data_IF_682879802330
#
_entry.id   IF_682879802330
#
_cell.length_a   1.000
_cell.length_b   1.000
_cell.length_c   1.000
_cell.angle_alpha   90.00
_cell.angle_beta   90.00
_cell.angle_gamma   90.00
#
_symmetry.space_group_name_H-M   'P 1'
#
loop_
_entity.id
_entity.type
_entity.pdbx_description
1 polymer ?
#
# COMPACT_ATOMS: atom_id res chain seq x y z
N UNK A 1 16.59 27.45 -43.29
CA UNK A 1 16.08 26.31 -44.70
C UNK A 1 16.81 25.27 -44.64
N UNK A 2 17.01 24.37 -43.66
CA UNK A 2 16.80 23.18 -43.56
C UNK A 2 17.14 22.00 -44.98
N UNK A 3 17.38 21.00 -44.15
CA UNK A 3 18.25 20.03 -44.74
C UNK A 3 18.62 18.63 -43.65
N UNK A 4 17.64 17.56 -43.89
CA UNK A 4 18.51 16.18 -43.46
C UNK A 4 18.57 15.65 -41.71
N UNK A 5 17.60 14.28 -41.81
CA UNK A 5 17.78 13.59 -41.01
C UNK A 5 19.09 12.80 -40.65
N UNK A 6 19.61 12.57 -39.31
CA UNK A 6 20.31 11.35 -38.65
C UNK A 6 19.93 10.57 -37.71
N UNK A 7 20.11 9.17 -37.48
CA UNK A 7 20.03 8.11 -36.74
C UNK A 7 20.52 8.79 -35.18
N UNK A 8 19.82 8.62 -33.92
CA UNK A 8 20.13 9.10 -32.47
C UNK A 8 20.58 7.20 -32.09
N UNK A 9 21.49 6.62 -32.31
CA UNK A 9 22.11 5.46 -31.54
C UNK A 9 22.69 6.41 -29.67
N UNK A 10 21.61 5.27 -28.72
CA UNK A 10 21.72 5.46 -27.74
C UNK A 10 23.33 5.69 -27.00
N UNK A 11 24.00 6.47 -26.38
CA UNK A 11 25.14 6.77 -26.08
C UNK A 11 24.81 5.94 -24.38
N UNK A 12 25.34 4.75 -23.97
CA UNK A 12 25.76 4.71 -22.85
C UNK A 12 26.56 5.04 -21.63
N UNK A 13 26.00 6.09 -21.14
CA UNK A 13 26.99 6.49 -20.09
C UNK A 13 26.77 5.61 -18.78
N UNK A 14 28.37 4.88 -19.08
CA UNK A 14 28.63 4.07 -17.69
C UNK A 14 29.16 4.44 -16.62
N UNK A 15 28.07 5.00 -15.73
CA UNK A 15 28.82 5.17 -14.03
C UNK A 15 29.17 4.57 -13.51
N UNK A 16 30.34 4.33 -12.68
CA UNK A 16 30.80 3.51 -12.09
C UNK A 16 29.95 3.02 -10.79
N UNK A 17 30.02 2.16 -10.12
CA UNK A 17 29.62 1.57 -9.04
C UNK A 17 30.63 1.62 -8.23
N UNK A 18 30.73 2.25 -6.91
CA UNK A 18 31.04 2.42 -5.93
C UNK A 18 30.38 1.12 -5.45
N UNK A 19 31.25 0.88 -4.26
CA UNK A 19 31.18 -0.28 -3.22
C UNK A 19 30.76 0.43 -2.42
N UNK A 20 29.81 0.60 -1.76
CA UNK A 20 28.94 1.03 -0.34
C UNK A 20 28.58 0.20 0.78
N UNK A 21 29.32 -0.46 1.75
CA UNK A 21 29.08 -1.36 2.85
C UNK A 21 28.06 -1.59 3.81
N UNK A 22 28.15 -2.83 3.74
CA UNK A 22 26.84 -3.29 4.19
C UNK A 22 26.31 -3.20 5.64
N UNK A 23 26.69 -2.15 6.22
CA UNK A 23 26.12 -1.38 7.27
C UNK A 23 24.81 -0.61 6.74
N UNK A 24 25.00 0.03 5.85
CA UNK A 24 24.08 0.85 5.13
C UNK A 24 22.81 0.19 4.63
N UNK A 25 22.69 -1.17 4.26
CA UNK A 25 21.89 -1.98 3.77
C UNK A 25 20.85 -2.50 5.08
N UNK A 26 21.07 -2.33 6.07
CA UNK A 26 19.71 -2.29 7.56
C UNK A 26 18.91 -0.84 7.23
N UNK A 27 19.64 0.37 6.70
CA UNK A 27 18.44 1.00 7.34
C UNK A 27 17.94 1.70 5.94
N UNK A 28 18.12 0.88 4.76
CA UNK A 28 17.02 1.20 3.57
C UNK A 28 16.16 0.22 3.85
N UNK A 29 16.34 -0.86 4.30
CA UNK A 29 14.95 -1.83 4.33
C UNK A 29 14.21 -1.16 5.90
N UNK A 30 14.76 -0.42 6.63
CA UNK A 30 13.48 0.49 7.71
C UNK A 30 12.86 1.60 7.21
N UNK A 31 13.36 2.40 6.36
CA UNK A 31 12.64 3.23 5.06
C UNK A 31 11.57 2.32 5.08
N UNK A 32 11.32 1.38 4.23
CA UNK A 32 10.30 0.62 3.79
C UNK A 32 9.12 1.22 4.97
N UNK A 33 8.74 0.76 5.90
CA UNK A 33 7.89 0.91 7.13
C UNK A 33 7.11 2.64 6.20
N UNK A 34 7.81 3.08 5.90
CA UNK A 34 7.63 4.67 5.82
C UNK A 34 7.46 5.24 4.16
N UNK A 35 7.94 4.76 3.45
CA UNK A 35 7.52 4.34 2.25
C UNK A 35 6.12 3.33 1.75
N UNK A 36 5.50 2.59 2.88
CA UNK A 36 4.43 2.19 2.91
C UNK A 36 3.35 2.91 4.01
N UNK A 37 3.89 3.68 4.78
CA UNK A 37 2.92 4.86 5.32
C UNK A 37 2.44 6.02 4.45
N UNK A 38 3.94 6.33 3.60
CA UNK A 38 3.58 7.56 3.14
C UNK A 38 2.65 7.15 1.76
N UNK A 39 2.89 5.83 0.88
CA UNK A 39 2.09 5.92 0.15
C UNK A 39 0.72 4.76 0.89
N UNK A 40 0.70 4.60 2.01
CA UNK A 40 -0.64 4.27 2.44
C UNK A 40 -1.36 5.36 3.06
N UNK A 41 -0.84 6.58 3.03
CA UNK A 41 -1.66 8.00 3.66
C UNK A 41 -1.31 8.66 1.92
N UNK A 42 -0.81 8.37 1.41
CA UNK A 42 -1.13 9.33 0.10
C UNK A 42 -2.00 8.13 -0.70
N UNK A 43 -2.55 7.05 -1.23
CA UNK A 43 -3.47 6.56 -1.04
C UNK A 43 -4.96 6.97 -0.36
N UNK A 44 -4.75 7.37 1.01
CA UNK A 44 -5.92 7.53 1.94
C UNK A 44 -6.66 9.25 1.32
N UNK A 45 -5.21 10.02 0.93
CA UNK A 45 -5.48 11.24 0.65
C UNK A 45 -6.33 11.69 -0.43
N UNK A 46 -5.63 11.38 -1.35
CA UNK A 46 -6.08 10.42 -2.77
C UNK A 46 -7.75 10.74 -3.07
N UNK A 47 -7.86 9.52 -1.83
CA UNK A 47 -9.69 9.01 -1.75
C UNK A 47 -10.13 10.13 -1.38
N UNK A 48 -9.98 10.94 -0.35
CA UNK A 48 -10.20 12.21 0.38
C UNK A 48 -10.28 13.67 -0.60
N UNK A 49 -9.88 13.88 -1.81
CA UNK A 49 -9.57 14.52 -2.70
C UNK A 49 -10.06 14.78 -4.00
N UNK A 50 -11.38 13.90 -3.95
CA UNK A 50 -11.93 13.81 -5.44
C UNK A 50 -13.15 14.21 -5.70
N UNK A 51 -12.70 15.65 -5.81
CA UNK A 51 -13.39 17.22 -6.30
C UNK A 51 -13.83 16.46 -7.68
N UNK A 52 -15.33 17.01 -7.48
CA UNK A 52 -15.73 16.90 -8.69
C UNK A 52 -15.14 17.64 -9.96
N UNK A 53 -15.22 16.48 -11.07
CA UNK A 53 -14.58 17.57 -12.13
C UNK A 53 -16.18 17.17 -13.20
N UNK A 54 -16.35 18.45 -13.03
CA UNK A 54 -18.04 18.68 -13.85
C UNK A 54 -16.91 19.21 -15.23
N UNK A 55 -16.80 17.89 -15.99
CA UNK A 55 -16.63 18.46 -17.62
C UNK A 55 -17.29 18.06 -18.18
N UNK A 56 -18.00 19.21 -19.28
CA UNK A 56 -19.52 18.81 -19.88
C UNK A 56 -18.31 17.62 -21.22
N UNK A 57 -18.79 16.37 -21.08
CA UNK A 57 -18.72 15.08 -21.77
C UNK A 57 -20.26 15.46 -22.88
N UNK A 58 -19.65 15.59 -24.31
CA UNK A 58 -21.04 15.65 -25.26
C UNK A 58 -20.87 14.09 -25.29
N UNK A 59 -22.26 13.53 -25.28
CA UNK A 59 -22.70 12.29 -25.59
C UNK A 59 -22.19 11.65 -26.72
N UNK A 60 -21.78 11.26 -27.13
CA UNK A 60 -21.51 9.82 -27.92
C UNK A 60 -22.56 8.95 -28.06
N UNK A 61 -23.18 8.69 -28.78
CA UNK A 61 -24.48 8.14 -28.72
C UNK A 61 -24.38 6.56 -28.55
N UNK A 62 -24.38 6.27 -27.74
CA UNK A 62 -24.24 5.08 -26.62
C UNK A 62 -24.85 4.37 -27.75
N UNK A 63 -24.08 3.04 -28.33
CA UNK A 63 -25.05 1.93 -28.65
C UNK A 63 -25.96 1.04 -28.10
N UNK A 64 -26.83 0.43 -28.19
CA UNK A 64 -27.84 0.20 -27.11
C UNK A 64 -27.50 -1.37 -26.76
N UNK A 65 -26.86 -1.70 -25.43
CA UNK A 65 -26.51 -2.93 -25.03
C UNK A 65 -27.63 -4.08 -24.99
N UNK A 66 -27.80 -4.94 -25.89
CA UNK A 66 -29.00 -5.65 -25.68
C UNK A 66 -28.69 -7.20 -24.77
N UNK A 67 -29.14 -6.85 -23.77
CA UNK A 67 -29.00 -8.15 -22.76
C UNK A 67 -30.27 -9.51 -23.47
N UNK A 68 -28.59 -10.38 -23.88
CA UNK A 68 -29.43 -11.56 -24.25
C UNK A 68 -30.47 -12.99 -23.46
N UNK A 69 -30.00 -12.71 -22.20
CA UNK A 69 -30.96 -12.75 -21.00
C UNK A 69 -31.88 -12.34 -20.15
N UNK A 70 -33.01 -13.10 -20.61
CA UNK A 70 -33.87 -12.91 -19.03
C UNK A 70 -32.87 -12.88 -18.09
N UNK A 71 -32.77 -11.86 -17.01
CA UNK A 71 -32.48 -11.55 -15.76
C UNK A 71 -32.74 -12.62 -14.77
N UNK A 72 -31.87 -13.51 -14.75
CA UNK A 72 -32.13 -14.45 -13.24
C UNK A 72 -33.04 -13.36 -12.04
N UNK A 73 -33.89 -13.46 -11.57
CA UNK A 73 -34.78 -13.03 -10.69
C UNK A 73 -33.57 -12.76 -9.93
N UNK A 74 -32.81 -11.63 -9.34
CA UNK A 74 -31.75 -11.68 -8.66
C UNK A 74 -32.06 -11.49 -7.30
N UNK A 75 -32.48 -12.77 -6.68
CA UNK A 75 -32.76 -13.04 -5.49
C UNK A 75 -32.15 -12.38 -4.83
N UNK A 76 -32.57 -11.40 -3.97
CA UNK A 76 -31.89 -10.61 -3.40
C UNK A 76 -31.86 -10.79 -1.84
N UNK A 77 -30.52 -11.57 -1.98
CA UNK A 77 -30.08 -11.93 -0.93
C UNK A 77 -29.67 -10.73 -0.11
N UNK A 78 -30.21 -10.27 1.13
CA UNK A 78 -29.32 -9.21 1.45
C UNK A 78 -28.17 -9.33 1.81
N UNK A 79 -27.26 -8.51 1.89
CA UNK A 79 -26.12 -8.95 2.51
C UNK A 79 -26.43 -9.20 3.62
N UNK A 80 -25.94 -10.28 4.45
CA UNK A 80 -26.27 -10.83 5.84
C UNK A 80 -25.86 -9.92 6.76
N UNK A 81 -25.97 -9.01 7.44
CA UNK A 81 -25.03 -7.82 8.92
C UNK A 81 -25.55 -6.71 8.63
N UNK A 82 -24.65 -6.34 9.55
CA UNK A 82 -24.72 -4.82 9.83
C UNK A 82 -25.08 -3.31 8.81
N UNK A 83 -26.15 -2.35 8.49
CA UNK A 83 -26.13 -1.67 7.86
C UNK A 83 -25.26 -0.63 7.81
N UNK A 84 -24.86 -0.78 6.27
CA UNK A 84 -23.51 -0.32 5.69
C UNK A 84 -23.40 1.12 5.95
N UNK A 85 -22.48 1.34 5.84
CA UNK A 85 -22.13 3.09 6.73
C UNK A 85 -20.70 3.13 7.53
N UNK A 86 -20.05 4.48 7.66
CA UNK A 86 -19.44 4.77 8.54
C UNK A 86 -20.09 4.84 9.99
N UNK A 87 -18.99 4.17 10.89
CA UNK A 87 -19.59 3.76 12.47
C UNK A 87 -18.63 4.17 13.40
N UNK A 88 -18.84 4.64 14.72
CA UNK A 88 -18.28 5.20 15.41
C UNK A 88 -17.05 6.34 14.89
N UNK A 89 -17.54 7.56 14.18
CA UNK A 89 -16.93 8.62 13.53
C UNK A 89 -16.85 9.62 14.25
N UNK A 90 -15.93 10.44 14.21
CA UNK A 90 -16.35 12.00 14.58
C UNK A 90 -17.47 12.58 13.93
N UNK A 91 -18.29 13.47 14.63
CA UNK A 91 -19.34 14.90 14.20
C UNK A 91 -18.76 15.19 12.43
N UNK A 92 -19.81 15.19 11.16
CA UNK A 92 -18.93 15.59 9.69
C UNK A 92 -18.10 17.06 9.99
N UNK A 93 -18.71 17.64 11.12
CA UNK A 93 -18.20 19.37 10.97
C UNK A 93 -16.51 18.98 11.76
N UNK A 94 -16.14 18.04 12.27
CA UNK A 94 -14.95 17.77 12.96
C UNK A 94 -13.88 18.25 12.11
N UNK A 95 -12.96 18.28 12.66
CA UNK A 95 -11.38 19.07 12.21
C UNK A 95 -10.94 17.70 11.82
N UNK A 96 -10.02 17.53 10.31
CA UNK A 96 -9.51 16.55 9.81
C UNK A 96 -8.72 16.15 10.51
N UNK A 97 -8.00 16.86 11.96
CA UNK A 97 -7.15 15.83 12.83
C UNK A 97 -7.74 14.97 13.55
N UNK A 98 -9.28 15.19 13.71
CA UNK A 98 -10.31 14.11 14.26
C UNK A 98 -10.39 12.56 13.63
N UNK A 99 -10.56 12.80 12.25
CA UNK A 99 -10.49 12.00 11.43
C UNK A 99 -9.02 10.90 11.33
N UNK A 100 -7.73 11.85 11.37
CA UNK A 100 -6.51 11.34 11.13
C UNK A 100 -6.18 10.64 12.37
N UNK A 101 -6.69 11.00 13.56
CA UNK A 101 -6.68 10.00 14.71
C UNK A 101 -7.47 8.78 14.89
N UNK A 102 -8.24 8.67 13.87
CA UNK A 102 -8.92 7.28 13.64
C UNK A 102 -7.95 6.21 13.44
N UNK A 103 -7.40 6.34 12.31
CA UNK A 103 -6.14 5.89 11.40
C UNK A 103 -4.84 5.72 12.26
N UNK A 104 -4.50 6.92 13.28
CA UNK A 104 -3.46 6.87 13.72
C UNK A 104 -3.52 7.17 15.43
N UNK A 105 -4.54 6.08 15.97
CA UNK A 105 -5.09 5.91 17.27
C UNK A 105 -3.08 6.24 18.48
N UNK A 106 -4.15 6.38 19.78
CA UNK A 106 -2.55 6.76 20.16
C UNK A 106 -2.16 5.13 20.82
N UNK A 107 -2.49 4.46 20.69
CA UNK A 107 -1.79 2.71 20.66
C UNK A 107 -0.73 2.76 19.57
N UNK A 108 -1.20 2.63 18.40
CA UNK A 108 0.15 3.04 17.62
C UNK A 108 1.11 3.59 17.41
N UNK A 109 0.35 4.86 18.15
CA UNK A 109 1.53 6.10 18.15
C UNK A 109 2.46 6.08 19.14
N UNK A 110 1.54 5.04 20.47
CA UNK A 110 3.02 4.64 21.95
C UNK A 110 3.42 3.56 21.45
N UNK A 111 3.02 2.87 20.61
CA UNK A 111 4.23 1.68 20.32
C UNK A 111 4.99 1.99 19.25
N UNK A 112 4.96 2.71 18.14
CA UNK A 112 6.20 3.91 17.39
C UNK A 112 7.29 4.32 18.06
N UNK A 113 6.68 4.70 19.19
CA UNK A 113 7.69 5.55 19.93
C UNK A 113 8.16 4.71 21.12
N UNK A 114 7.54 3.84 21.83
CA UNK A 114 8.40 2.51 22.55
C UNK A 114 9.41 2.16 21.99
N UNK A 115 8.81 1.68 20.37
CA UNK A 115 9.90 1.03 19.80
C UNK A 115 11.09 1.47 18.80
N UNK A 116 10.70 2.89 18.65
CA UNK A 116 12.24 4.08 18.07
C UNK A 116 12.53 4.48 19.25
N UNK A 117 11.99 4.38 20.11
CA UNK A 117 13.37 4.55 21.71
C UNK A 117 14.22 3.33 21.65
N UNK A 118 13.51 2.52 21.75
CA UNK A 118 14.29 1.01 21.83
C UNK A 118 15.84 0.80 20.97
N UNK A 119 15.22 0.94 19.41
CA UNK A 119 15.93 0.81 18.76
C UNK A 119 17.04 1.90 18.60
N UNK A 120 16.72 3.29 18.97
CA UNK A 120 17.31 4.13 19.54
C UNK A 120 19.06 3.69 20.20
N UNK A 121 18.33 2.96 21.29
CA UNK A 121 19.42 2.59 22.36
C UNK A 121 20.04 1.37 22.43
N UNK A 122 19.56 0.79 20.82
CA UNK A 122 20.00 -0.60 20.61
C UNK A 122 21.63 -0.20 19.74
N UNK A 123 21.08 0.93 18.68
CA UNK A 123 21.72 1.63 17.95
C UNK A 123 23.31 1.90 18.74
N UNK A 124 22.66 3.24 19.27
CA UNK A 124 23.83 3.88 20.29
C UNK A 124 24.93 2.79 20.75
N UNK A 125 24.47 1.66 21.97
CA UNK A 125 25.30 0.69 21.95
C UNK A 125 25.99 -0.13 20.90
N UNK A 126 25.38 -0.52 19.82
CA UNK A 126 26.36 -1.32 18.85
C UNK A 126 27.24 0.17 18.23
N UNK A 127 26.97 1.38 18.51
CA UNK A 127 28.19 2.60 17.84
C UNK A 127 29.47 2.50 18.79
N UNK A 128 28.97 2.62 20.27
CA UNK A 128 29.92 2.43 20.92
C UNK A 128 30.90 1.41 21.10
N UNK A 129 30.16 0.17 20.94
CA UNK A 129 30.88 -0.90 21.20
C UNK A 129 31.92 -1.29 19.32
N UNK A 130 31.29 -0.75 18.15
CA UNK A 130 32.08 -1.36 17.26
C UNK A 130 32.59 -0.44 16.05
N UNK A 131 32.49 0.81 16.69
CA UNK A 131 32.74 1.96 15.91
C UNK A 131 32.34 2.55 14.95
N UNK A 132 31.41 1.90 14.54
CA UNK A 132 30.96 0.94 12.53
C UNK A 132 29.76 2.30 12.12
N UNK A 133 29.76 3.74 12.68
CA UNK A 133 29.26 5.02 12.39
C UNK A 133 30.25 5.99 11.88
N UNK A 134 29.79 6.53 10.41
CA UNK A 134 30.73 7.52 9.95
C UNK A 134 30.70 8.85 11.21
N UNK A 135 31.38 9.53 11.16
CA UNK A 135 31.85 10.35 12.47
C UNK A 135 30.07 11.20 12.68
N UNK A 136 30.02 12.22 11.39
CA UNK A 136 28.83 12.82 11.87
C UNK A 136 27.55 11.75 12.01
N UNK A 137 27.54 10.88 12.09
CA UNK A 137 26.24 10.32 12.12
C UNK A 137 26.10 9.40 13.58
N UNK A 138 27.76 9.69 14.18
CA UNK A 138 28.23 9.05 15.49
C UNK A 138 27.54 10.79 16.68
N UNK A 139 28.35 11.08 16.31
CA UNK A 139 28.43 12.69 16.35
C UNK A 139 26.40 12.95 16.94
N UNK A 140 25.32 13.06 15.98
CA UNK A 140 24.55 13.09 15.53
C UNK A 140 23.84 12.26 16.81
N UNK A 141 24.50 11.10 16.52
CA UNK A 141 23.47 10.04 18.44
C UNK A 141 23.82 9.96 19.21
N UNK A 142 25.17 10.79 19.62
CA UNK A 142 25.41 11.12 21.05
C UNK A 142 24.63 12.94 21.76
N UNK A 143 24.19 13.21 20.59
CA UNK A 143 23.56 14.49 20.68
C UNK A 143 21.98 13.67 20.92
N UNK A 144 21.75 12.41 21.12
CA UNK A 144 20.35 12.07 21.07
C UNK A 144 20.07 12.54 23.26
N UNK A 145 19.45 13.45 23.12
CA UNK A 145 19.10 13.44 24.63
C UNK A 145 18.31 12.56 25.83
N UNK A 146 18.12 11.05 24.94
CA UNK A 146 17.89 9.96 25.84
C UNK A 146 16.70 9.59 25.85
N UNK A 147 15.36 9.96 24.67
CA UNK A 147 14.04 9.95 24.47
C UNK A 147 13.88 11.03 23.62
N UNK A 148 12.43 10.36 22.47
CA UNK A 148 11.74 10.92 21.52
C UNK A 148 10.42 10.49 22.60
N UNK A 149 9.67 11.11 21.93
CA UNK A 149 7.94 11.42 22.59
C UNK A 149 7.35 11.24 21.48
N UNK A 150 5.87 10.78 22.29
CA UNK A 150 4.60 10.65 21.28
C UNK A 150 4.59 12.21 20.11
N UNK A 151 4.68 13.28 21.17
CA UNK A 151 4.33 14.70 19.96
C UNK A 151 5.31 14.54 19.22
N UNK A 152 6.97 14.15 19.18
CA UNK A 152 7.87 14.28 17.84
C UNK A 152 7.39 13.32 17.36
N UNK A 153 7.05 11.60 17.43
CA UNK A 153 6.28 10.96 16.27
C UNK A 153 4.97 12.01 15.35
N UNK A 154 4.05 12.34 16.04
CA UNK A 154 3.48 13.69 15.21
C UNK A 154 3.84 14.15 14.49
N UNK A 155 4.63 15.31 15.14
CA UNK A 155 5.58 16.17 14.34
C UNK A 155 6.58 15.49 13.45
N UNK A 156 7.04 14.39 13.24
CA UNK A 156 7.52 13.19 12.61
C UNK A 156 6.50 12.93 11.27
N UNK A 157 5.31 12.79 11.25
CA UNK A 157 4.86 12.31 10.44
C UNK A 157 3.95 13.44 9.70
N UNK A 158 3.64 14.91 10.15
CA UNK A 158 2.99 15.87 9.96
C UNK A 158 4.57 16.50 8.95
N UNK A 159 5.53 16.58 9.41
CA UNK A 159 6.40 16.81 8.63
C UNK A 159 6.68 16.27 7.08
N UNK A 160 6.33 14.56 7.13
CA UNK A 160 6.35 14.17 6.02
C UNK A 160 5.11 14.56 5.34
N UNK A 161 4.30 14.31 5.81
CA UNK A 161 3.15 14.69 5.31
C UNK A 161 3.28 16.14 4.03
N UNK A 162 3.62 17.50 4.81
CA UNK A 162 3.77 18.33 4.35
C UNK A 162 5.76 18.57 3.33
N UNK A 163 6.13 17.41 3.73
CA UNK A 163 7.13 17.11 2.21
C UNK A 163 6.21 16.53 1.17
N UNK A 164 4.91 15.61 1.11
CA UNK A 164 4.45 15.21 -0.43
C UNK A 164 3.46 16.51 -0.44
N UNK A 165 2.87 17.86 -0.01
CA UNK A 165 2.50 18.92 -0.25
C UNK A 165 3.91 19.78 -1.19
N UNK A 166 5.06 19.74 -0.33
CA UNK A 166 5.85 20.74 -0.64
C UNK A 166 6.89 19.98 -0.96
N UNK A 167 7.21 19.71 -2.19
CA UNK A 167 8.27 18.94 -2.55
C UNK A 167 9.54 19.41 -2.83
N UNK A 168 10.59 18.96 -2.38
CA UNK A 168 11.75 19.81 -2.65
C UNK A 168 13.00 18.48 -3.08
N UNK A 169 13.92 19.03 -4.11
CA UNK A 169 15.30 17.91 -4.60
C UNK A 169 15.25 17.24 -3.47
N UNK A 170 16.09 17.68 -2.28
CA UNK A 170 16.67 16.55 -1.49
C UNK A 170 16.34 17.14 -0.22
N UNK A 171 16.54 16.21 0.99
CA UNK A 171 15.99 16.47 2.40
C UNK A 171 16.67 17.53 3.00
N UNK A 172 17.79 18.14 2.59
CA UNK A 172 18.53 19.24 3.27
C UNK A 172 18.10 20.09 3.05
N UNK A 173 17.20 20.34 1.92
CA UNK A 173 16.53 21.65 1.26
C UNK A 173 15.28 22.01 1.74
N UNK A 174 14.53 21.36 2.69
CA UNK A 174 13.56 21.72 3.42
C UNK A 174 14.21 22.50 4.72
N UNK A 175 15.69 22.88 5.41
CA UNK A 175 16.01 23.04 5.96
C UNK A 175 16.72 24.53 5.18
N UNK A 176 16.96 24.51 4.02
CA UNK A 176 17.98 25.45 3.85
C UNK A 176 17.64 27.18 4.16
N UNK A 177 19.07 27.41 3.99
CA UNK A 177 18.82 28.89 4.33
C UNK A 177 19.35 29.95 3.24
N UNK A 178 20.09 29.21 2.11
CA UNK A 178 20.96 29.67 1.22
C UNK A 178 20.00 30.82 0.46
N UNK A 179 18.69 30.44 0.15
CA UNK A 179 18.45 31.23 -0.60
C UNK A 179 16.75 32.11 0.11
N UNK A 180 16.49 33.07 -0.03
CA UNK A 180 15.20 33.78 0.56
C UNK A 180 13.83 32.66 -0.14
N UNK A 181 13.99 33.12 -1.51
CA UNK A 181 13.16 32.01 -2.23
C UNK A 181 12.88 30.58 -2.42
N UNK A 182 13.98 30.21 -1.62
CA UNK A 182 13.53 28.43 -1.24
C UNK A 182 13.93 28.22 0.22
N UNK A 183 13.65 29.11 0.89
CA UNK A 183 13.02 28.98 2.58
C UNK A 183 11.74 28.53 2.74
N UNK A 184 11.60 27.62 3.47
CA UNK A 184 10.40 27.30 4.13
C UNK A 184 10.31 27.18 5.71
N UNK A 185 9.82 28.05 6.21
CA UNK A 185 10.01 28.65 7.71
C UNK A 185 9.91 27.18 9.09
N UNK A 186 7.93 26.81 8.26
CA UNK A 186 7.37 25.69 8.94
C UNK A 186 8.70 24.37 9.17
N UNK A 187 8.99 24.11 8.36
CA UNK A 187 10.01 22.99 8.44
C UNK A 187 11.13 22.93 9.54
N UNK A 188 11.63 24.27 9.58
CA UNK A 188 13.11 24.28 10.38
C UNK A 188 11.97 24.71 12.50
N UNK A 189 10.41 25.30 12.25
CA UNK A 189 9.62 25.64 13.52
C UNK A 189 9.65 24.21 14.09
N UNK A 190 9.08 23.08 13.35
CA UNK A 190 8.74 21.82 13.18
C UNK A 190 10.05 21.03 14.24
N UNK A 191 11.31 20.94 13.17
CA UNK A 191 12.57 20.34 13.94
C UNK A 191 13.55 21.50 13.60
N UNK A 192 15.00 20.89 13.83
CA UNK A 192 15.71 21.01 13.46
C UNK A 192 16.35 20.15 12.44
N UNK A 193 17.00 19.92 11.09
CA UNK A 193 17.03 19.35 10.48
C UNK A 193 17.75 17.54 11.37
N UNK A 194 18.76 18.31 11.88
CA UNK A 194 19.40 17.15 12.77
C UNK A 194 18.59 16.03 13.45
N UNK A 195 17.41 16.72 13.95
CA UNK A 195 16.60 15.87 15.02
C UNK A 195 15.36 15.10 13.92
N UNK A 196 15.25 16.03 12.85
CA UNK A 196 14.33 15.08 12.08
C UNK A 196 15.02 14.33 11.21
N UNK A 197 16.17 14.11 10.57
CA UNK A 197 17.18 13.66 10.29
C UNK A 197 17.47 11.53 11.19
N UNK A 198 17.74 12.77 12.38
CA UNK A 198 17.96 11.15 13.50
C UNK A 198 16.81 10.43 14.07
N UNK A 199 15.33 10.97 14.07
CA UNK A 199 14.05 10.79 14.17
C UNK A 199 13.86 9.33 12.99
N UNK A 200 13.73 10.14 12.10
CA UNK A 200 13.71 9.06 10.57
C UNK A 200 14.82 7.81 10.43
N UNK A 201 15.59 7.97 11.28
CA UNK A 201 16.92 7.32 11.24
C UNK A 201 16.61 6.16 12.38
N UNK A 202 15.85 6.46 13.35
CA UNK A 202 15.51 5.78 14.29
C UNK A 202 14.04 4.95 14.44
N UNK A 203 13.23 5.26 13.55
CA UNK A 203 12.04 4.89 13.45
C UNK A 203 11.83 3.36 13.16
N UNK A 204 11.15 3.18 13.98
CA UNK A 204 11.02 1.48 14.35
C UNK A 204 9.44 0.87 14.98
N UNK A 205 9.16 0.11 14.92
CA UNK A 205 7.83 -0.50 14.86
C UNK A 205 7.66 -2.17 15.68
N UNK A 206 8.72 -2.52 15.70
CA UNK A 206 8.93 -4.07 16.67
C UNK A 206 10.16 -4.00 17.32
N UNK A 207 10.24 -5.15 17.96
CA UNK A 207 11.74 -5.46 18.83
C UNK A 207 12.41 -6.47 18.06
N UNK A 208 13.66 -5.49 17.62
CA UNK A 208 14.88 -6.35 17.17
C UNK A 208 14.86 -7.69 18.11
N UNK A 209 15.01 -7.82 18.89
CA UNK A 209 15.27 -9.29 20.14
C UNK A 209 13.87 -10.07 19.50
N UNK A 210 13.00 -9.58 19.16
CA UNK A 210 11.91 -10.64 19.38
C UNK A 210 11.36 -10.77 17.61
N UNK A 211 12.43 -10.50 16.70
CA UNK A 211 12.22 -10.57 15.32
C UNK A 211 13.31 -11.69 15.07
N UNK A 212 12.45 -12.82 14.68
CA UNK A 212 13.56 -14.13 13.84
C UNK A 212 14.44 -13.73 12.73
N UNK A 213 15.83 -14.45 12.72
CA UNK A 213 16.84 -13.74 11.92
C UNK A 213 16.64 -14.32 10.29
N UNK A 214 17.05 -13.94 9.25
CA UNK A 214 16.48 -14.07 7.65
C UNK A 214 16.69 -16.02 7.84
N UNK A 215 17.33 -16.55 8.43
CA UNK A 215 17.64 -17.82 7.96
C UNK A 215 16.98 -18.49 9.07
N UNK A 216 16.58 -17.98 9.54
CA UNK A 216 15.08 -18.72 10.51
C UNK A 216 13.96 -19.54 9.74
N UNK A 217 13.61 -20.56 10.17
CA UNK A 217 12.09 -21.04 9.35
C UNK A 217 10.85 -20.07 9.91
N UNK A 218 11.01 -19.35 10.72
CA UNK A 218 10.06 -18.50 11.78
C UNK A 218 10.28 -17.12 10.63
N UNK A 219 11.08 -16.93 9.81
CA UNK A 219 11.47 -15.47 9.56
C UNK A 219 10.11 -15.17 8.70
N UNK A 220 9.55 -14.43 8.79
CA UNK A 220 8.41 -13.18 8.10
C UNK A 220 9.25 -11.85 7.45
N UNK A 221 9.33 -12.03 6.54
CA UNK A 221 10.04 -10.69 5.56
C UNK A 221 9.10 -8.81 6.27
N UNK A 222 7.79 -9.49 6.39
CA UNK A 222 6.92 -8.42 6.69
C UNK A 222 6.73 -7.95 8.01
N UNK A 223 7.67 -8.82 9.17
CA UNK A 223 7.27 -8.51 10.23
C UNK A 223 7.36 -7.11 11.00
N UNK A 224 8.49 -6.46 10.13
CA UNK A 224 8.76 -4.75 10.31
C UNK A 224 7.99 -4.01 10.41
N UNK A 225 7.07 -4.10 9.63
CA UNK A 225 5.86 -3.28 9.16
C UNK A 225 4.47 -3.81 9.78
N UNK A 226 4.51 -5.46 10.15
CA UNK A 226 3.37 -5.87 10.30
C UNK A 226 2.85 -4.95 11.26
N UNK A 227 2.81 -4.77 12.23
CA UNK A 227 2.14 -4.25 13.39
C UNK A 227 1.14 -2.92 13.28
N UNK A 228 1.51 -1.86 11.41
CA UNK A 228 0.94 -0.87 11.28
C UNK A 228 -0.20 -1.94 9.87
N UNK A 229 0.09 -2.77 9.23
CA UNK A 229 -0.88 -3.65 8.11
C UNK A 229 -1.94 -3.93 9.81
N UNK A 230 -1.51 -4.67 10.52
CA UNK A 230 -2.55 -5.11 11.65
C UNK A 230 -3.51 -3.64 12.42
N UNK A 231 -2.75 -3.00 12.96
CA UNK A 231 -3.69 -1.68 12.85
C UNK A 231 -4.39 -1.01 12.08
N UNK A 232 -4.00 -0.90 10.69
CA UNK A 232 -4.73 -0.60 9.47
C UNK A 232 -6.13 -1.08 9.09
N UNK A 233 -6.14 -2.42 9.41
CA UNK A 233 -6.71 -3.51 8.64
C UNK A 233 -8.11 -3.30 10.22
N UNK A 234 -7.33 -3.79 11.34
CA UNK A 234 -8.43 -3.34 12.37
C UNK A 234 -8.99 -1.70 12.73
N UNK A 235 -8.72 -1.17 12.46
CA UNK A 235 -8.92 0.43 12.10
C UNK A 235 -10.56 0.73 10.75
N UNK A 236 -9.80 -0.01 9.53
CA UNK A 236 -10.75 -0.05 8.82
C UNK A 236 -12.11 -1.00 8.83
N UNK A 237 -12.23 -1.91 9.73
CA UNK A 237 -13.15 -2.95 10.01
C UNK A 237 -14.21 -1.73 11.18
N UNK A 238 -13.19 -1.54 12.07
CA UNK A 238 -13.80 -0.74 12.92
C UNK A 238 -14.86 0.41 12.73
N UNK A 239 -14.47 0.99 11.78
CA UNK A 239 -15.04 3.02 11.73
C UNK A 239 -15.83 2.63 9.96
N UNK A 240 -15.78 1.42 9.34
CA UNK A 240 -16.79 1.04 8.07
C UNK A 240 -17.66 -0.12 8.15
N UNK A 241 -18.42 -0.16 7.93
CA UNK A 241 -19.37 -1.32 7.33
C UNK A 241 -19.68 -1.00 5.67
N UNK A 242 -19.09 -2.11 4.58
CA UNK A 242 -18.90 -2.07 3.02
C UNK A 242 -20.20 -2.08 2.72
N UNK A 243 -20.47 -1.25 1.69
CA UNK A 243 -20.90 -1.55 0.79
C UNK A 243 -21.50 -3.43 0.41
N UNK A 244 -22.42 -3.94 -0.69
CA UNK A 244 -22.63 -4.93 -1.08
C UNK A 244 -20.98 -4.93 -2.37
N UNK A 245 -20.79 -3.78 -2.85
CA UNK A 245 -19.62 -4.17 -4.40
C UNK A 245 -18.17 -4.07 -3.42
N UNK A 246 -17.82 -5.34 -3.72
CA UNK A 246 -15.94 -5.20 -3.10
C UNK A 246 -15.42 -5.09 -4.17
N UNK A 247 -14.02 -4.33 -4.13
CA UNK A 247 -13.02 -4.77 -5.54
C UNK A 247 -11.58 -5.20 -4.78
N UNK A 248 -11.08 -6.27 -5.34
CA UNK A 248 -9.82 -6.60 -5.08
C UNK A 248 -8.46 -6.31 -6.48
N UNK A 249 -7.61 -5.91 -5.83
CA UNK A 249 -6.88 -5.60 -6.83
C UNK A 249 -5.54 -5.78 -6.22
N UNK A 250 -4.17 -5.60 -6.98
CA UNK A 250 -2.77 -5.08 -6.28
C UNK A 250 -2.55 -3.56 -6.48
N UNK A 251 -1.73 -3.07 -5.21
CA UNK A 251 -1.08 -1.99 -5.27
C UNK A 251 0.66 -2.12 -5.11
N UNK A 252 1.28 -0.93 -5.43
CA UNK A 252 2.96 -1.59 -5.77
C UNK A 252 3.26 0.15 -4.57
N UNK A 253 4.13 -1.00 -3.70
CA UNK A 253 4.90 0.91 -3.62
C UNK A 253 6.07 0.95 -3.63
N UNK A 254 6.46 1.52 -4.49
CA UNK A 254 7.72 1.79 -5.31
C UNK A 254 8.69 1.67 -4.44
N UNK A 255 9.72 0.61 -4.40
CA UNK A 255 11.13 0.81 -3.95
C UNK A 255 12.19 0.76 -4.00
N UNK A 256 13.37 0.67 -3.82
CA UNK A 256 14.82 0.13 -4.11
C UNK A 256 15.56 -0.15 -2.88
N UNK A 257 14.13 -0.83 -1.67
CA UNK A 257 15.06 -1.48 -0.45
C UNK A 257 15.42 -2.65 -1.25
N UNK A 258 16.57 -3.37 -0.43
CA UNK A 258 16.85 -4.86 -0.76
C UNK A 258 15.92 -5.66 0.19
N UNK A 259 15.00 -5.97 -0.19
CA UNK A 259 14.28 -7.05 0.33
C UNK A 259 13.53 -8.16 -0.28
N UNK A 260 13.47 -8.97 0.17
CA UNK A 260 13.08 -10.44 -0.65
C UNK A 260 11.68 -10.26 -1.35
N UNK A 261 10.54 -9.11 -0.89
CA UNK A 261 9.19 -8.97 -1.12
C UNK A 261 9.52 -7.69 -2.47
N UNK A 262 10.71 -7.40 -2.98
CA UNK A 262 10.84 -6.44 -4.07
C UNK A 262 10.09 -7.67 -4.99
N UNK A 263 9.16 -6.98 -6.05
CA UNK A 263 8.51 -7.49 -6.95
C UNK A 263 8.75 -6.48 -8.17
N UNK A 264 8.50 -6.80 -9.39
CA UNK A 264 9.07 -5.67 -10.77
C UNK A 264 8.01 -6.48 -11.46
N UNK A 265 7.05 -4.92 -11.49
CA UNK A 265 6.01 -4.74 -12.45
C UNK A 265 6.36 -4.05 -13.28
N UNK A 266 6.68 -4.63 -14.66
CA UNK A 266 6.53 -3.19 -15.61
C UNK A 266 5.71 -2.75 -15.89
N UNK A 267 4.47 -2.81 -15.85
CA UNK A 267 2.91 -2.26 -16.06
C UNK A 267 2.63 -0.81 -15.46
N UNK A 268 3.50 -0.95 -14.02
CA UNK A 268 3.25 -0.06 -13.14
C UNK A 268 4.69 1.55 -13.07
N UNK A 269 3.86 2.31 -12.19
CA UNK A 269 5.07 3.53 -12.81
C UNK A 269 6.13 3.44 -12.02
N UNK A 270 6.27 3.34 -10.68
CA UNK A 270 7.21 2.27 -10.37
C UNK A 270 7.60 1.41 -10.37
N UNK A 271 8.24 0.78 -11.37
CA UNK A 271 8.48 -0.79 -11.51
C UNK A 271 8.59 -1.55 -11.00
N UNK A 272 9.54 -1.40 -9.94
CA UNK A 272 10.28 -2.21 -8.66
C UNK A 272 9.53 -1.57 -7.47
N UNK A 273 8.66 -2.49 -6.48
CA UNK A 273 8.45 -2.47 -5.69
C UNK A 273 8.16 -3.27 -3.98
N UNK A 274 7.01 -2.64 -2.76
CA UNK A 274 6.62 -4.32 -2.63
C UNK A 274 5.08 -4.24 -3.38
N UNK A 275 4.93 -5.55 -3.20
CA UNK A 275 3.44 -5.43 -3.86
C UNK A 275 2.38 -5.78 -2.60
N UNK A 276 1.29 -5.49 -2.36
CA UNK A 276 0.02 -4.71 -1.87
C UNK A 276 -1.23 -5.91 -2.48
N UNK A 277 -1.58 -6.81 -1.52
CA UNK A 277 -3.11 -7.56 -2.13
C UNK A 277 -3.93 -6.46 -1.35
N UNK A 278 -5.16 -5.84 -2.34
CA UNK A 278 -5.98 -4.75 -1.86
C UNK A 278 -7.61 -5.26 -1.68
N UNK A 279 -8.14 -5.16 -0.32
CA UNK A 279 -9.12 -5.29 -0.93
C UNK A 279 -10.12 -3.75 -0.24
N UNK A 280 -11.14 -3.44 -1.19
CA UNK A 280 -11.57 -1.90 -1.07
C UNK A 280 -13.27 -2.14 -1.37
N UNK A 281 -13.84 -1.19 -0.64
CA UNK A 281 -15.37 -1.01 -0.79
C UNK A 281 -15.16 -0.16 -2.77
N UNK A 282 -15.95 -0.67 -3.32
CA UNK A 282 -16.10 -0.21 -4.66
C UNK A 282 -16.61 1.06 -4.91
N UNK A 283 -17.82 1.57 -4.19
CA UNK A 283 -18.36 3.03 -4.01
C UNK A 283 -17.49 3.85 -3.67
N UNK A 284 -16.51 3.98 -2.48
CA UNK A 284 -15.93 5.23 -2.00
C UNK A 284 -13.97 4.59 -2.13
N UNK A 285 -14.02 3.34 -2.55
CA UNK A 285 -12.50 3.34 -2.95
C UNK A 285 -11.45 3.47 -1.54
N UNK A 286 -12.62 2.90 0.09
CA UNK A 286 -11.74 2.82 1.24
C UNK A 286 -11.67 1.46 1.29
N UNK A 287 -10.26 0.78 1.98
CA UNK A 287 -9.66 -0.09 2.14
C UNK A 287 -9.78 -0.61 3.38
N UNK A 288 -11.02 -1.49 3.44
CA UNK A 288 -10.93 -2.73 4.50
C UNK A 288 -10.23 -3.28 4.69
N UNK A 289 -9.31 -3.92 3.76
CA UNK A 289 -8.10 -4.39 4.38
C UNK A 289 -7.35 -5.04 3.18
N UNK A 290 -6.01 -5.23 3.63
CA UNK A 290 -4.73 -5.26 2.48
C UNK A 290 -3.64 -6.38 2.94
N UNK A 291 -3.09 -7.42 2.25
CA UNK A 291 -2.04 -7.84 2.41
C UNK A 291 -0.65 -8.03 2.04
N UNK A 292 0.47 -7.77 2.66
CA UNK A 292 1.73 -7.75 1.49
C UNK A 292 2.03 -8.98 1.31
N UNK A 293 2.50 -9.28 -0.37
CA UNK A 293 2.83 -10.22 -0.83
C UNK A 293 4.58 -10.60 -0.63
N UNK A 294 4.31 -11.30 0.03
CA UNK A 294 5.76 -11.60 0.54
C UNK A 294 6.94 -12.85 -0.30
N UNK A 295 5.94 -13.51 -1.22
CA UNK A 295 6.72 -14.24 -2.15
C UNK A 295 6.32 -15.65 -2.14
N UNK A 296 6.24 -16.23 -3.13
CA UNK A 296 6.37 -17.98 -3.14
C UNK A 296 6.79 -18.79 -2.06
N UNK A 297 8.06 -18.27 -1.30
CA UNK A 297 8.39 -18.84 -0.49
C UNK A 297 7.52 -18.92 1.12
N UNK A 298 7.40 -18.05 1.15
CA UNK A 298 6.45 -17.39 2.61
C UNK A 298 4.89 -17.11 2.47
N UNK A 299 4.57 -17.23 0.87
CA UNK A 299 2.89 -17.22 0.94
C UNK A 299 2.59 -18.47 -0.30
N UNK A 300 3.20 -19.77 0.74
CA UNK A 300 3.01 -21.37 -0.46
C UNK A 300 0.69 -21.07 -0.48
N UNK A 301 1.00 -21.46 -1.70
CA UNK A 301 -0.11 -21.88 -2.58
C UNK A 301 -0.64 -23.16 -2.51
N UNK A 302 -1.72 -23.35 -1.60
CA UNK A 302 -2.72 -24.98 -1.97
C UNK A 302 -2.44 -25.35 -3.31
N UNK A 303 -2.28 -26.71 -3.15
CA UNK A 303 -2.27 -27.84 -4.47
C UNK A 303 -3.74 -27.44 -5.05
N UNK A 304 -3.82 -27.43 -6.72
CA UNK A 304 -4.17 -26.87 -7.65
C UNK A 304 -5.17 -25.24 -7.58
N UNK A 305 -4.72 -24.46 -6.80
CA UNK A 305 -5.08 -23.53 -6.80
C UNK A 305 -4.07 -22.46 -7.20
N UNK A 306 -4.84 -21.10 -7.81
CA UNK A 306 -3.95 -20.23 -8.56
C UNK A 306 -3.48 -19.30 -7.46
N UNK A 307 -2.40 -18.47 -7.12
CA UNK A 307 -2.44 -17.07 -6.26
C UNK A 307 -3.56 -16.09 -6.10
N UNK A 308 -3.98 -15.99 -7.18
CA UNK A 308 -5.22 -15.01 -7.28
C UNK A 308 -6.19 -16.01 -6.85
N UNK A 309 -6.66 -16.93 -7.12
CA UNK A 309 -8.05 -17.33 -5.88
C UNK A 309 -7.36 -17.96 -4.74
N UNK A 310 -6.32 -18.01 -3.81
CA UNK A 310 -5.93 -18.32 -2.60
C UNK A 310 -6.27 -17.06 -1.81
N UNK A 311 -5.67 -15.42 -2.50
CA UNK A 311 -5.66 -14.44 -2.26
C UNK A 311 -6.87 -13.54 -1.98
N UNK A 312 -7.67 -13.83 -3.03
CA UNK A 312 -9.31 -13.90 -2.41
C UNK A 312 -9.76 -13.92 -1.45
N UNK A 313 -9.84 -15.43 -1.55
CA UNK A 313 -10.09 -15.97 -0.47
C UNK A 313 -9.96 -15.73 0.93
N UNK A 314 -8.32 -15.37 0.96
CA UNK A 314 -7.34 -14.92 2.00
C UNK A 314 -7.40 -13.46 2.68
N UNK A 315 -8.17 -12.51 1.93
CA UNK A 315 -8.50 -11.26 1.95
C UNK A 315 -10.16 -11.20 2.76
N UNK A 316 -10.84 -11.97 2.37
CA UNK A 316 -12.56 -12.31 2.44
C UNK A 316 -12.62 -12.47 3.89
N UNK A 317 -12.01 -13.91 4.10
CA UNK A 317 -11.73 -14.42 5.09
C UNK A 317 -11.49 -13.06 6.28
N UNK A 318 -10.34 -12.96 6.19
CA UNK A 318 -9.44 -11.93 6.75
C UNK A 318 -10.49 -10.83 7.36
N UNK A 319 -10.70 -10.39 6.18
CA UNK A 319 -12.03 -9.26 6.50
C UNK A 319 -13.20 -9.60 7.14
N UNK A 320 -13.62 -10.92 7.59
CA UNK A 320 -14.80 -11.53 7.65
C UNK A 320 -16.37 -11.16 6.89
N UNK A 321 -15.56 -10.95 5.96
CA UNK A 321 -17.35 -10.94 4.66
C UNK A 321 -17.23 -11.74 3.89
N UNK A 322 -16.80 -13.21 3.90
CA UNK A 322 -17.14 -14.75 3.21
C UNK A 322 -18.96 -14.83 4.06
N UNK A 323 -19.49 -15.60 3.23
CA UNK A 323 -21.01 -16.04 3.99
C UNK A 323 -21.95 -15.14 3.94
N UNK A 324 -22.10 -13.50 2.96
CA UNK A 324 -22.81 -12.19 3.56
C UNK A 324 -22.75 -11.69 2.41
N UNK A 325 -23.00 -12.68 1.22
CA UNK A 325 -23.47 -12.23 -0.15
C UNK A 325 -22.60 -10.89 -1.05
N UNK A 326 -21.51 -10.79 -0.41
CA UNK A 326 -21.05 -9.70 -1.17
C UNK A 326 -20.69 -9.42 -2.48
N UNK A 327 -20.56 -8.78 -3.38
CA UNK A 327 -20.46 -9.06 -4.85
C UNK A 327 -19.00 -8.45 -5.19
N UNK A 328 -18.50 -9.37 -5.56
CA UNK A 328 -16.49 -9.05 -5.51
C UNK A 328 -16.35 -8.82 -7.08
N UNK A 329 -15.19 -7.85 -6.99
CA UNK A 329 -14.98 -7.40 -8.32
C UNK A 329 -13.54 -7.46 -8.68
N UNK A 330 -13.15 -8.54 -9.86
CA UNK A 330 -11.85 -8.61 -10.18
C UNK A 330 -11.35 -8.50 -11.13
N UNK A 331 -9.97 -8.42 -11.49
CA UNK A 331 -9.06 -8.54 -12.93
C UNK A 331 -9.15 -10.03 -13.02
N UNK A 332 -8.65 -10.26 -14.56
CA UNK A 332 -7.96 -11.82 -14.98
C UNK A 332 -6.98 -12.76 -13.98
N UNK A 333 -6.11 -11.94 -13.06
CA UNK A 333 -5.20 -12.18 -12.49
C UNK A 333 -5.77 -13.39 -11.00
N UNK A 334 -6.90 -12.48 -11.00
CA UNK A 334 -7.66 -13.29 -9.54
C UNK A 334 -8.62 -14.01 -10.13
N UNK A 335 -9.32 -14.21 -11.54
CA UNK A 335 -10.59 -14.81 -11.75
C UNK A 335 -10.23 -15.87 -12.13
N UNK A 336 -11.02 -17.31 -11.64
CA UNK A 336 -11.52 -18.58 -12.23
C UNK A 336 -12.92 -19.18 -11.97
N UNK A 337 -13.16 -20.18 -12.70
CA UNK A 337 -14.55 -21.11 -12.83
C UNK A 337 -14.49 -21.29 -11.55
N UNK A 338 -12.99 -21.73 -10.95
CA UNK A 338 -12.68 -23.14 -9.47
C UNK A 338 -13.10 -21.79 -8.10
N UNK A 339 -12.49 -20.51 -8.75
CA UNK A 339 -12.89 -19.76 -7.04
C UNK A 339 -14.46 -19.10 -7.45
N UNK A 340 -15.06 -18.78 -8.60
CA UNK A 340 -17.04 -18.42 -8.74
C UNK A 340 -17.19 -19.80 -8.25
N UNK A 341 -17.25 -21.09 -8.17
CA UNK A 341 -17.62 -21.98 -7.66
C UNK A 341 -17.73 -22.10 -6.68
N UNK A 342 -16.67 -22.00 -5.46
CA UNK A 342 -16.37 -21.48 -4.14
C UNK A 342 -16.62 -20.90 -3.06
N UNK A 343 -16.38 -19.65 -3.91
CA UNK A 343 -17.09 -18.29 -3.67
C UNK A 343 -18.69 -18.57 -3.57
N UNK A 344 -18.97 -18.55 -4.40
CA UNK A 344 -20.88 -18.87 -4.08
C UNK A 344 -21.36 -20.26 -3.66
N UNK A 345 -20.44 -21.20 -3.15
CA UNK A 345 -20.91 -22.30 -1.91
C UNK A 345 -20.63 -21.33 -0.73
N UNK A 346 -19.97 -20.18 -0.78
CA UNK A 346 -19.21 -20.11 0.38
C UNK A 346 -20.40 -18.62 0.81
N UNK A 347 -21.76 -18.39 -0.06
CA UNK A 347 -22.54 -17.38 -0.07
C UNK A 347 -22.25 -15.93 -0.97
N UNK A 348 -20.83 -16.08 -1.42
CA UNK A 348 -20.53 -14.77 -1.93
C UNK A 348 -20.12 -14.82 -3.59
N UNK A 349 -20.68 -13.53 -4.30
CA UNK A 349 -20.82 -13.19 -5.72
C UNK A 349 -19.35 -12.97 -6.22
N UNK A 350 -19.20 -13.54 -7.11
CA UNK A 350 -17.87 -12.90 -7.68
C UNK A 350 -18.15 -12.56 -9.15
N UNK A 351 -17.69 -11.54 -10.03
CA UNK A 351 -17.51 -10.82 -10.96
C UNK A 351 -16.05 -10.44 -11.35
N UNK A 352 -15.74 -11.05 -13.06
CA UNK A 352 -14.66 -10.61 -13.66
C UNK A 352 -14.01 -10.75 -14.70
N UNK A 353 -13.31 -10.45 -14.96
CA UNK A 353 -12.45 -11.00 -16.64
C UNK A 353 -11.72 -12.32 -16.32
N UNK A 354 -11.74 -12.85 -17.21
CA UNK A 354 -11.10 -14.35 -17.20
C UNK A 354 -10.21 -14.26 -18.67
N UNK A 355 -8.84 -15.06 -18.12
CA UNK A 355 -8.09 -15.07 -19.59
C UNK A 355 -8.77 -16.59 -20.43
N UNK A 356 -8.32 -16.51 -21.81
CA UNK A 356 -8.64 -17.27 -23.04
C UNK A 356 -7.82 -18.46 -22.57
N UNK A 357 -7.11 -18.41 -21.69
CA UNK A 357 -5.64 -19.82 -21.46
C UNK A 357 -6.57 -20.36 -19.97
N UNK A 358 -7.09 -20.16 -19.44
CA UNK A 358 -8.00 -20.60 -18.20
C UNK A 358 -8.55 -21.76 -19.09
N UNK A 359 -9.18 -22.92 -17.70
CA UNK A 359 -10.45 -23.69 -17.92
C UNK A 359 -11.63 -22.95 -18.30
N UNK A 360 -12.06 -22.73 -19.78
CA UNK A 360 -13.32 -22.23 -19.76
C UNK A 360 -14.09 -23.27 -20.85
N UNK A 361 -15.44 -23.47 -21.16
CA UNK A 361 -16.12 -23.85 -21.73
C UNK A 361 -15.64 -23.72 -23.13
N UNK A 362 -15.68 -24.90 -23.82
CA UNK A 362 -15.24 -25.12 -25.24
C UNK A 362 -16.09 -23.87 -26.61
N UNK A 363 -17.52 -24.12 -25.87
CA UNK A 363 -18.74 -23.38 -26.65
C UNK A 363 -18.23 -21.61 -26.50
N UNK A 364 -17.55 -20.98 -25.13
CA UNK A 364 -17.26 -20.27 -24.94
C UNK A 364 -15.18 -19.82 -25.84
N UNK A 365 -14.89 -20.60 -25.93
CA UNK A 365 -13.68 -20.61 -26.88
C UNK A 365 -13.81 -20.30 -28.02
N UNK A 366 -14.76 -21.19 -28.94
CA UNK A 366 -15.20 -21.27 -30.18
C UNK A 366 -16.29 -20.39 -30.75
N UNK A 367 -17.06 -19.70 -29.60
CA UNK A 367 -18.24 -18.83 -30.55
C UNK A 367 -17.78 -17.83 -31.51
N UNK A 368 -16.56 -17.33 -32.02
CA UNK A 368 -16.44 -16.55 -32.45
C UNK A 368 -17.21 -15.36 -32.73
N UNK A 369 -17.66 -14.82 -31.73
CA UNK A 369 -18.93 -13.78 -32.39
C UNK A 369 -18.24 -11.80 -33.05
N UNK A 370 -19.05 -11.83 -33.90
CA UNK A 370 -18.68 -10.80 -34.57
C UNK A 370 -18.67 -9.29 -34.05
N UNK A 371 -18.34 -7.98 -34.30
CA UNK A 371 -18.16 -7.08 -33.78
C UNK A 371 -19.56 -6.55 -32.68
N UNK A 372 -19.45 -6.39 -31.65
CA UNK A 372 -20.75 -6.05 -31.04
C UNK A 372 -21.58 -6.89 -30.89
N UNK A 373 -21.42 -8.38 -31.17
CA UNK A 373 -22.30 -9.40 -30.59
C UNK A 373 -21.43 -9.84 -29.25
N UNK A 374 -22.32 -11.18 -28.44
CA UNK A 374 -21.71 -11.65 -27.46
C UNK A 374 -22.63 -13.03 -27.18
N UNK A 375 -21.97 -14.01 -27.00
CA UNK A 375 -22.05 -14.99 -26.80
C UNK A 375 -22.21 -15.43 -24.88
N UNK A 376 -22.82 -16.41 -24.41
CA UNK A 376 -23.25 -16.23 -22.99
C UNK A 376 -23.19 -17.73 -22.89
N UNK A 377 -22.83 -18.25 -21.92
CA UNK A 377 -23.04 -19.89 -21.56
C UNK A 377 -23.06 -19.77 -19.82
N UNK A 378 -23.76 -20.66 -19.52
CA UNK A 378 -24.38 -21.46 -17.88
C UNK A 378 -23.73 -22.16 -17.87
#
# INVERSE_FOLDING_TARGET
MSFWRASGKRQKCRFGAERVNDSVCSAKSRIIGFVIFGSVVNGITKAMTSQSIDGVFMMAAEAPWFRVYISEPVQPHNVHGDVPGVKNVPPRNSLPIAYFYLMFSIYILKRITRETNRYAKQLLARTRRNNTLHASSKLRMFEWNGKFTVTEIKGLLATIFNMGLIRKPSIKDYWSKKFKSKKTPWFSGMFSRNRFQLLLRCLHLVNNKNTPQRNSEFYDPSAWFKPIVEHANMVSKRYLTPKRELSIDESLIGTKARTVMTQYIPSKSSKFGIKLWMLVEAATGYIIHFLPCRGKRYDPIPNNETQGCNVVFKLLRSAGLLGKWFHVFCDNFFTSISLTTRLYTENTYLTGTIRKNRHLPRLIKEANPNANQSVFAR
#
